data_IF_511624313298
#
_entry.id   IF_511624313298
#
_cell.length_a   1.000
_cell.length_b   1.000
_cell.length_c   1.000
_cell.angle_alpha   90.00
_cell.angle_beta   90.00
_cell.angle_gamma   90.00
#
_symmetry.space_group_name_H-M   'P 1'
#
loop_
_entity.id
_entity.type
_entity.pdbx_description
1 polymer ?
#
# COMPACT_ATOMS: atom_id res chain seq x y z
N UNK A 1 2.97 16.25 -4.98
CA UNK A 1 2.39 15.56 -4.28
C UNK A 1 1.45 15.55 -2.89
N UNK A 2 1.51 16.68 -2.69
CA UNK A 2 0.24 17.18 -1.52
C UNK A 2 -0.73 17.51 -1.82
N UNK A 3 -1.25 17.73 -3.13
CA UNK A 3 -2.54 18.44 -3.79
C UNK A 3 -3.40 17.20 -4.27
N UNK A 4 -2.86 16.18 -4.88
CA UNK A 4 -3.63 15.32 -4.96
C UNK A 4 -4.01 14.34 -3.98
N UNK A 5 -3.17 14.51 -2.13
CA UNK A 5 -4.12 13.82 -0.88
C UNK A 5 -4.95 14.77 -0.49
N UNK A 6 -4.86 16.22 -0.29
CA UNK A 6 -6.32 16.76 -0.20
C UNK A 6 -7.27 17.10 -0.74
N UNK A 7 -7.21 16.93 -2.19
CA UNK A 7 -8.40 16.78 -3.00
C UNK A 7 -8.86 14.84 -3.04
N UNK A 8 -8.09 14.59 -2.78
CA UNK A 8 -8.89 12.69 -2.09
C UNK A 8 -9.59 12.98 -0.94
N UNK A 9 -9.36 13.79 0.00
CA UNK A 9 -9.84 13.47 1.67
C UNK A 9 -10.98 14.41 1.33
N UNK A 10 -10.87 15.20 0.32
CA UNK A 10 -12.11 16.23 0.43
C UNK A 10 -13.08 15.42 -0.73
N UNK A 11 -13.05 14.78 -1.68
CA UNK A 11 -13.93 13.96 -2.53
C UNK A 11 -14.28 13.01 -1.49
N UNK A 12 -13.91 12.05 -0.84
CA UNK A 12 -14.13 10.92 0.35
C UNK A 12 -14.90 11.89 1.27
N UNK A 13 -14.79 12.58 1.70
CA UNK A 13 -15.73 13.65 2.39
C UNK A 13 -16.60 14.55 2.02
N UNK A 14 -17.29 14.43 0.76
CA UNK A 14 -18.41 15.20 0.25
C UNK A 14 -19.09 13.55 -0.25
N UNK A 15 -18.81 12.66 -0.24
CA UNK A 15 -19.24 11.38 -0.79
C UNK A 15 -20.14 10.84 0.42
N UNK A 16 -18.96 11.06 1.61
CA UNK A 16 -19.62 10.36 2.64
C UNK A 16 -21.03 11.19 3.14
N UNK A 17 -20.82 12.56 3.06
CA UNK A 17 -22.22 13.64 3.14
C UNK A 17 -23.22 12.93 2.92
N UNK A 18 -22.75 12.94 1.32
CA UNK A 18 -24.14 12.78 -0.13
C UNK A 18 -24.68 11.30 0.71
N UNK A 19 -23.54 10.39 1.24
CA UNK A 19 -24.42 8.85 1.80
C UNK A 19 -25.24 9.20 3.22
N UNK A 20 -24.82 9.98 3.82
CA UNK A 20 -24.99 10.20 5.47
C UNK A 20 -26.05 11.13 5.61
N UNK A 21 -26.35 11.63 4.59
CA UNK A 21 -28.09 12.84 4.90
C UNK A 21 -28.95 12.18 4.21
N UNK A 22 -30.02 11.49 4.96
CA UNK A 22 -31.33 11.21 5.46
C UNK A 22 -31.30 10.03 4.62
N UNK A 23 -31.29 8.27 4.85
CA UNK A 23 -31.55 7.43 3.98
C UNK A 23 -33.56 6.95 3.52
N UNK A 24 -33.56 8.36 3.16
CA UNK A 24 -35.12 8.31 2.91
C UNK A 24 -35.88 8.65 1.31
N UNK A 25 -34.21 8.13 0.71
CA UNK A 25 -34.69 8.73 -0.72
C UNK A 25 -33.68 7.49 -1.83
N UNK A 26 -33.33 6.73 -1.05
CA UNK A 26 -31.41 6.21 -1.37
C UNK A 26 -32.34 4.54 -1.85
N UNK A 27 -32.60 4.15 -2.85
CA UNK A 27 -33.10 3.26 -2.88
C UNK A 27 -31.53 2.08 -3.44
N UNK A 28 -31.90 1.00 -2.74
CA UNK A 28 -30.40 -0.27 -2.54
C UNK A 28 -31.31 -1.19 -3.84
N UNK A 29 -30.77 -1.67 -4.89
CA UNK A 29 -31.63 -2.60 -5.69
C UNK A 29 -30.55 -3.99 -5.36
N UNK A 30 -29.26 -3.70 -5.35
CA UNK A 30 -28.47 -4.85 -5.36
C UNK A 30 -27.23 -4.81 -3.99
N UNK A 31 -26.88 -5.51 -3.39
CA UNK A 31 -25.66 -5.23 -2.45
C UNK A 31 -24.82 -4.52 -3.16
N UNK A 32 -24.43 -4.01 -4.12
CA UNK A 32 -23.29 -2.93 -4.60
C UNK A 32 -23.67 -1.62 -5.53
N UNK A 33 -25.19 -2.01 -5.78
CA UNK A 33 -25.62 -0.27 -6.86
C UNK A 33 -26.51 -0.10 -5.91
N UNK A 34 -26.16 1.20 -5.39
CA UNK A 34 -26.85 2.88 -4.78
C UNK A 34 -27.64 3.67 -5.99
N UNK A 35 -29.17 3.93 -5.88
CA UNK A 35 -29.59 4.71 -6.56
C UNK A 35 -29.86 6.25 -5.72
N UNK A 36 -29.80 6.72 -6.51
CA UNK A 36 -29.89 8.57 -5.93
C UNK A 36 -30.47 9.72 -6.65
N UNK A 37 -31.96 9.54 -6.43
CA UNK A 37 -32.09 10.59 -7.41
C UNK A 37 -31.40 12.01 -7.93
N UNK A 38 -31.44 12.23 -8.50
CA UNK A 38 -30.57 13.87 -9.24
C UNK A 38 -31.38 15.24 -8.64
N UNK A 39 -32.66 15.35 -8.29
CA UNK A 39 -33.09 16.02 -7.56
C UNK A 39 -31.96 16.43 -6.58
N UNK A 40 -32.10 15.85 -5.67
CA UNK A 40 -31.38 15.28 -4.35
C UNK A 40 -29.90 15.71 -4.52
N UNK A 41 -29.04 14.68 -5.41
CA UNK A 41 -28.00 15.57 -5.93
C UNK A 41 -27.75 17.47 -6.17
N UNK A 42 -28.61 17.18 -6.96
CA UNK A 42 -28.35 18.94 -7.20
C UNK A 42 -28.27 19.79 -5.88
N UNK A 43 -29.23 19.74 -5.05
CA UNK A 43 -29.68 20.03 -3.88
C UNK A 43 -28.28 20.04 -2.94
N UNK A 44 -27.50 19.16 -3.00
CA UNK A 44 -26.24 19.01 -2.16
C UNK A 44 -24.87 19.42 -2.70
N UNK A 45 -24.73 19.31 -4.25
CA UNK A 45 -23.94 19.82 -5.01
C UNK A 45 -23.38 20.92 -4.70
N UNK A 46 -21.74 21.38 -4.58
CA UNK A 46 -21.67 23.10 -4.42
C UNK A 46 -22.28 23.75 -5.84
N UNK A 47 -22.02 25.27 -5.21
CA UNK A 47 -22.93 25.93 -6.35
C UNK A 47 -22.53 26.44 -8.26
N UNK A 48 -21.32 25.34 -8.41
CA UNK A 48 -20.37 25.45 -9.77
C UNK A 48 -19.98 23.98 -10.30
N UNK A 49 -20.73 22.90 -9.59
CA UNK A 49 -19.94 21.50 -9.91
C UNK A 49 -21.07 20.78 -10.54
N UNK A 50 -20.98 20.21 -11.32
CA UNK A 50 -21.37 19.90 -12.97
C UNK A 50 -21.82 17.98 -12.50
N UNK A 51 -22.77 18.05 -12.84
CA UNK A 51 -22.97 16.57 -12.69
C UNK A 51 -21.97 15.49 -13.61
N UNK A 52 -21.40 16.05 -14.96
CA UNK A 52 -20.24 15.87 -15.76
C UNK A 52 -19.10 15.71 -14.42
N UNK A 53 -18.70 16.79 -14.10
CA UNK A 53 -17.68 16.86 -12.57
C UNK A 53 -18.01 15.77 -11.73
N UNK A 54 -19.27 15.36 -11.28
CA UNK A 54 -19.28 14.49 -10.47
C UNK A 54 -19.12 12.65 -10.97
N UNK A 55 -19.61 13.02 -12.22
CA UNK A 55 -19.33 11.64 -12.87
C UNK A 55 -17.89 11.43 -12.89
N UNK A 56 -17.15 12.19 -13.56
CA UNK A 56 -15.61 12.16 -13.57
C UNK A 56 -14.58 11.95 -12.03
N UNK A 57 -15.56 12.50 -11.20
CA UNK A 57 -14.87 12.14 -9.45
C UNK A 57 -15.55 11.05 -9.33
N UNK A 58 -16.52 10.36 -9.52
CA UNK A 58 -17.03 8.78 -9.12
C UNK A 58 -15.89 7.87 -10.19
N UNK A 59 -15.43 8.55 -11.31
CA UNK A 59 -14.94 7.40 -12.17
C UNK A 59 -12.95 7.03 -11.51
N UNK A 60 -12.85 8.58 -11.17
CA UNK A 60 -11.20 8.75 -10.78
C UNK A 60 -11.03 7.88 -9.52
N UNK A 61 -12.45 7.75 -8.57
CA UNK A 61 -12.79 7.07 -7.26
C UNK A 61 -12.79 5.74 -7.56
N UNK A 62 -12.79 5.28 -9.00
CA UNK A 62 -13.29 3.58 -8.91
C UNK A 62 -14.59 3.33 -9.09
N UNK A 63 -15.89 4.26 -8.92
CA UNK A 63 -16.82 3.72 -9.21
C UNK A 63 -17.28 3.90 -10.61
N UNK A 64 -18.28 3.12 -10.70
CA UNK A 64 -19.09 2.97 -11.95
C UNK A 64 -20.12 3.57 -11.82
N UNK A 65 -20.58 4.93 -12.51
CA UNK A 65 -21.84 5.95 -12.36
C UNK A 65 -22.47 6.06 -13.69
N UNK A 66 -23.62 5.37 -13.29
CA UNK A 66 -24.53 6.16 -14.58
C UNK A 66 -25.78 7.18 -14.59
N UNK A 67 -26.03 7.74 -15.70
CA UNK A 67 -27.15 8.69 -15.00
C UNK A 67 -27.98 8.58 -15.96
N UNK A 68 -29.37 8.48 -15.77
CA UNK A 68 -30.66 8.09 -16.37
C UNK A 68 -31.72 10.03 -15.92
N UNK A 69 -32.44 10.14 -16.78
CA UNK A 69 -33.58 11.89 -16.70
C UNK A 69 -33.72 11.64 -15.11
N UNK A 70 -34.01 10.87 -14.35
CA UNK A 70 -34.24 11.20 -13.03
C UNK A 70 -33.08 10.53 -11.84
N UNK A 71 -32.60 9.10 -12.12
CA UNK A 71 -31.38 9.09 -11.36
C UNK A 71 -30.73 8.48 -11.65
N UNK A 72 -29.07 8.86 -10.67
CA UNK A 72 -27.94 8.45 -10.62
C UNK A 72 -28.06 7.10 -9.91
N UNK A 73 -27.31 6.32 -10.85
CA UNK A 73 -26.56 4.93 -10.22
C UNK A 73 -25.27 4.89 -10.31
N UNK A 74 -25.11 4.65 -8.96
CA UNK A 74 -23.35 4.52 -8.41
C UNK A 74 -23.33 2.95 -8.62
N UNK A 75 -22.62 1.90 -9.08
CA UNK A 75 -22.15 0.91 -8.34
C UNK A 75 -20.80 1.13 -8.06
N UNK A 76 -20.70 0.64 -6.92
CA UNK A 76 -19.70 0.60 -5.67
C UNK A 76 -18.77 0.10 -6.87
N UNK A 77 -16.83 0.72 -6.49
CA UNK A 77 -15.90 -0.87 -7.16
C UNK A 77 -16.26 -1.80 -7.16
N UNK A 78 -15.70 -3.03 -7.74
CA UNK A 78 -15.94 -3.79 -7.89
C UNK A 78 -15.06 -4.33 -6.63
N UNK A 79 -15.93 -5.60 -5.76
CA UNK A 79 -14.93 -5.45 -4.39
C UNK A 79 -14.11 -6.24 -4.81
N UNK A 80 -13.99 -6.92 -6.18
CA UNK A 80 -12.63 -7.61 -6.05
C UNK A 80 -11.38 -7.12 -6.99
N UNK A 81 -11.40 -5.59 -6.53
CA UNK A 81 -9.91 -5.10 -7.20
C UNK A 81 -9.35 -4.57 -6.03
N UNK A 82 -10.14 -4.28 -4.83
CA UNK A 82 -9.85 -3.71 -3.87
C UNK A 82 -9.30 -4.79 -2.60
N UNK A 83 -10.17 -6.44 -3.23
CA UNK A 83 -9.87 -7.80 -2.39
C UNK A 83 -8.65 -8.15 -3.30
N UNK A 84 -8.33 -7.93 -4.69
CA UNK A 84 -7.16 -8.35 -5.24
C UNK A 84 -5.80 -7.60 -5.02
N UNK A 85 -5.87 -5.85 -4.69
CA UNK A 85 -5.13 -5.10 -4.11
C UNK A 85 -4.27 -5.44 -2.77
N UNK A 86 -5.65 -6.08 -1.71
CA UNK A 86 -5.19 -6.30 -0.57
C UNK A 86 -4.22 -7.67 -0.61
N UNK A 87 -4.45 -8.69 -1.56
CA UNK A 87 -3.97 -9.98 -1.28
C UNK A 87 -2.87 -9.64 -1.98
N UNK A 88 -2.24 -9.10 -3.40
CA UNK A 88 -1.23 -8.76 -4.01
C UNK A 88 -0.17 -7.70 -2.60
N UNK A 89 -0.42 -7.03 -1.68
CA UNK A 89 -0.38 -6.15 -0.60
C UNK A 89 0.26 -7.51 0.53
N UNK A 90 -1.05 -8.15 0.77
CA UNK A 90 0.00 -9.65 1.58
C UNK A 90 0.77 -10.00 1.27
N UNK A 91 0.63 -10.76 -0.31
CA UNK A 91 1.86 -11.27 -0.89
C UNK A 91 3.05 -10.40 -0.49
N UNK A 92 3.26 -9.28 -0.99
CA UNK A 92 4.23 -8.37 -0.69
C UNK A 92 4.86 -8.34 0.07
N UNK A 93 4.23 -8.10 1.23
CA UNK A 93 4.85 -8.25 2.93
C UNK A 93 4.93 -9.46 3.42
N UNK A 94 4.19 -10.74 2.96
CA UNK A 94 5.22 -11.60 2.87
C UNK A 94 6.23 -12.21 2.80
N UNK A 95 6.88 -12.01 1.11
CA UNK A 95 7.83 -11.62 0.56
C UNK A 95 9.22 -10.91 1.19
N UNK A 96 8.81 -9.22 1.76
CA UNK A 96 9.69 -8.56 2.19
C UNK A 96 10.04 -9.17 3.66
N UNK A 97 9.32 -9.96 4.17
CA UNK A 97 9.83 -10.65 5.56
C UNK A 97 10.56 -11.57 5.34
N UNK A 98 10.30 -12.69 4.06
CA UNK A 98 11.42 -13.57 3.72
C UNK A 98 12.89 -13.24 3.53
N UNK A 99 12.65 -12.11 2.71
CA UNK A 99 13.96 -11.40 2.18
C UNK A 99 14.67 -10.65 3.25
N UNK A 100 13.82 -10.10 4.64
CA UNK A 100 14.99 -9.64 5.23
C UNK A 100 15.56 -11.22 6.62
N UNK A 101 14.41 -12.15 6.50
CA UNK A 101 15.10 -12.99 7.58
C UNK A 101 16.17 -13.35 6.75
N UNK A 102 16.32 -13.72 5.33
CA UNK A 102 17.39 -14.31 4.47
C UNK A 102 18.63 -13.14 4.67
N UNK A 103 18.13 -12.13 4.25
CA UNK A 103 19.62 -10.97 4.95
C UNK A 103 20.15 -11.06 6.30
N UNK A 104 19.04 -11.50 7.16
CA UNK A 104 20.14 -11.51 8.92
C UNK A 104 20.22 -12.66 8.36
N UNK A 105 20.31 -13.27 7.95
CA UNK A 105 20.79 -15.19 8.59
C UNK A 105 22.33 -14.62 7.71
N UNK A 106 22.32 -14.09 6.21
CA UNK A 106 23.26 -13.86 5.96
C UNK A 106 24.38 -13.00 6.61
N UNK A 107 23.66 -11.68 7.15
CA UNK A 107 24.69 -11.41 8.23
C UNK A 107 25.16 -11.36 9.21
N UNK A 108 24.58 -12.43 10.00
CA UNK A 108 25.08 -13.32 10.71
C UNK A 108 26.54 -14.59 10.61
N UNK A 109 25.75 -15.06 9.18
CA UNK A 109 26.60 -15.65 8.42
C UNK A 109 28.69 -15.08 8.60
N UNK A 110 28.08 -13.75 7.87
CA UNK A 110 29.19 -13.02 7.45
C UNK A 110 30.29 -12.29 9.07
N UNK A 111 28.94 -12.08 9.96
CA UNK A 111 29.87 -12.23 11.30
C UNK A 111 30.71 -13.38 11.62
N UNK A 112 30.72 -14.53 11.95
CA UNK A 112 30.93 -15.47 12.61
C UNK A 112 31.91 -15.94 11.33
N UNK A 113 32.00 -15.78 9.81
CA UNK A 113 33.03 -15.57 8.94
C UNK A 113 34.29 -14.59 9.55
N UNK A 114 33.89 -13.51 9.80
CA UNK A 114 34.93 -12.45 10.12
C UNK A 114 35.42 -12.57 11.33
N UNK A 115 34.54 -13.76 12.24
CA UNK A 115 35.70 -13.68 13.46
C UNK A 115 36.07 -14.81 13.37
N UNK A 116 36.08 -15.85 12.83
CA UNK A 116 36.74 -17.07 12.05
C UNK A 116 37.76 -16.82 11.51
N UNK A 117 38.23 -15.72 10.64
CA UNK A 117 39.10 -15.06 9.87
C UNK A 117 40.14 -14.08 10.81
N UNK A 118 39.28 -13.52 11.99
CA UNK A 118 40.54 -12.75 13.35
C UNK A 118 41.25 -14.51 13.55
N UNK A 119 40.56 -14.79 13.82
CA UNK A 119 41.58 -16.21 14.60
C UNK A 119 42.69 -16.61 14.17
N UNK A 120 42.12 -17.26 12.64
CA UNK A 120 42.84 -17.59 11.65
C UNK A 120 43.99 -16.54 11.59
N UNK A 121 43.72 -15.29 11.64
CA UNK A 121 45.16 -14.23 11.36
C UNK A 121 45.68 -14.75 12.54
N UNK A 122 45.20 -14.38 13.65
CA UNK A 122 45.74 -14.23 15.44
C UNK A 122 47.13 -15.90 14.91
N UNK A 123 45.99 -17.12 14.68
CA UNK A 123 47.19 -18.17 14.76
C UNK A 123 48.24 -18.24 13.61
N UNK A 124 48.18 -17.73 12.32
CA UNK A 124 49.16 -17.23 11.25
C UNK A 124 50.35 -16.27 11.85
N UNK A 125 50.19 -15.00 12.65
CA UNK A 125 50.88 -14.31 13.55
C UNK A 125 52.47 -14.75 14.27
N UNK A 126 51.21 -15.76 15.14
CA UNK A 126 51.78 -17.10 16.14
C UNK A 126 52.68 -18.13 15.84
N UNK A 127 52.33 -18.74 14.28
CA UNK A 127 53.13 -18.92 13.43
C UNK A 127 54.50 -18.62 12.73
N UNK A 128 54.04 -17.50 12.50
CA UNK A 128 55.54 -16.85 12.28
C UNK A 128 56.54 -16.28 13.02
N UNK A 129 55.63 -15.87 14.26
CA UNK A 129 56.61 -15.90 15.31
C UNK A 129 57.61 -16.92 15.91
N UNK A 130 56.58 -17.89 15.82
CA UNK A 130 57.91 -19.01 16.59
C UNK A 130 58.38 -20.04 15.24
N UNK A 131 58.18 -19.62 13.74
CA UNK A 131 58.69 -20.16 12.83
C UNK A 131 60.33 -18.91 12.79
N UNK A 132 60.25 -17.95 13.17
CA UNK A 132 61.00 -16.93 13.29
C UNK A 132 62.29 -17.11 14.70
N UNK A 133 61.61 -17.63 15.75
CA UNK A 133 62.07 -18.24 16.99
C UNK A 133 63.04 -19.30 16.55
N UNK A 134 62.54 -20.83 16.11
CA UNK A 134 63.10 -21.86 15.64
C UNK A 134 64.43 -21.28 14.61
N UNK A 135 63.88 -20.59 13.82
CA UNK A 135 65.12 -20.48 12.33
C UNK A 135 66.20 -19.78 13.27
N UNK A 136 66.04 -19.02 14.54
CA UNK A 136 67.39 -18.19 15.17
C UNK A 136 67.58 -19.10 15.93
N UNK A 137 67.17 -20.11 16.39
CA UNK A 137 67.55 -21.16 17.07
C UNK A 137 68.34 -22.22 17.00
N UNK A 138 68.24 -22.79 15.61
CA UNK A 138 69.08 -23.93 14.72
C UNK A 138 69.95 -23.24 13.49
N UNK A 139 69.53 -22.01 13.21
CA UNK A 139 70.81 -21.39 12.35
C UNK A 139 71.83 -20.62 13.23
#
# INVERSE_FOLDING_TARGET
MKYLKLRKIEATRILAKLLTSEDKQIERYTPYITIIPISFVMTILPYRFTMRQLLKLLEINGFEANVNKKNLFIATPNVSLFSELNKILDDVEMKQEKIQNSIQKASDNLKLALESNKILKSMLELSIENEKHWTKLLG
#
